data_IF_147873198347
#
_entry.id   IF_147873198347
#
_cell.length_a   1.000
_cell.length_b   1.000
_cell.length_c   1.000
_cell.angle_alpha   90.00
_cell.angle_beta   90.00
_cell.angle_gamma   90.00
#
_symmetry.space_group_name_H-M   'P 1'
#
loop_
_entity.id
_entity.type
_entity.pdbx_description
1 polymer ?
#
# COMPACT_ATOMS: atom_id res chain seq x y z
N UNK A 1 2.25 -10.66 23.51
CA UNK A 1 2.96 -11.08 22.80
C UNK A 1 3.71 -10.34 22.04
N UNK A 2 4.20 -9.40 21.80
CA UNK A 2 4.94 -8.40 21.43
C UNK A 2 4.35 -7.65 20.04
N UNK A 3 3.30 -7.52 19.64
CA UNK A 3 3.19 -6.83 18.76
C UNK A 3 2.57 -5.12 19.95
N UNK A 4 2.78 -4.52 19.03
CA UNK A 4 2.47 -2.38 19.72
C UNK A 4 1.72 -2.14 18.87
N UNK A 5 2.53 -2.37 17.64
CA UNK A 5 1.39 -1.38 16.57
C UNK A 5 1.18 -2.10 14.96
N UNK A 6 -0.21 -2.37 14.92
CA UNK A 6 -0.54 -2.69 13.43
C UNK A 6 -1.46 -1.61 12.27
N UNK A 7 -1.40 -1.85 11.14
CA UNK A 7 -1.51 -1.04 10.19
C UNK A 7 -2.83 -1.81 9.65
N UNK A 8 -3.90 -1.06 9.82
CA UNK A 8 -5.28 -1.26 9.42
C UNK A 8 -5.56 -0.81 7.52
N UNK A 9 -5.23 -1.78 6.66
CA UNK A 9 -5.06 -1.42 5.41
C UNK A 9 -6.52 -1.06 4.67
N UNK A 10 -7.65 -1.09 5.53
CA UNK A 10 -9.08 -1.13 4.84
C UNK A 10 -9.02 0.76 4.61
N UNK A 11 -9.34 0.49 3.29
CA UNK A 11 -9.89 1.83 2.79
C UNK A 11 -11.14 2.09 2.95
N UNK A 12 -12.07 3.49 2.34
CA UNK A 12 -13.10 3.59 3.05
C UNK A 12 -14.26 3.09 1.40
N UNK A 13 -13.90 2.69 0.76
CA UNK A 13 -14.71 1.37 -0.37
C UNK A 13 -14.26 0.15 0.01
N UNK A 14 -13.80 -0.50 1.14
CA UNK A 14 -13.71 -1.64 2.02
C UNK A 14 -14.67 -1.27 3.24
N UNK A 15 -15.42 -0.64 3.77
CA UNK A 15 -15.81 -0.26 4.98
C UNK A 15 -15.02 0.54 6.44
N UNK A 16 -13.84 1.44 5.85
CA UNK A 16 -13.32 1.88 7.15
C UNK A 16 -14.20 2.35 7.95
N UNK A 17 -13.91 2.01 9.02
CA UNK A 17 -14.46 2.91 10.09
C UNK A 17 -13.45 3.39 11.66
N UNK A 18 -13.15 4.50 11.15
CA UNK A 18 -12.18 5.02 12.13
C UNK A 18 -12.18 5.00 13.95
N UNK A 19 -13.54 5.51 13.86
CA UNK A 19 -13.89 5.14 15.66
C UNK A 19 -14.06 3.62 16.31
N UNK A 20 -14.31 2.57 15.25
CA UNK A 20 -14.66 1.20 15.77
C UNK A 20 -12.70 1.35 16.10
N UNK A 21 -11.98 1.32 14.77
CA UNK A 21 -10.76 1.29 15.24
C UNK A 21 -9.68 2.12 16.25
N UNK A 22 -10.25 3.07 16.79
CA UNK A 22 -10.09 4.11 17.79
C UNK A 22 -10.47 3.19 19.07
N UNK A 23 -11.74 2.47 19.51
CA UNK A 23 -11.66 1.87 20.13
C UNK A 23 -11.50 0.59 20.44
N UNK A 24 -10.92 0.27 19.15
CA UNK A 24 -10.35 -1.29 19.51
C UNK A 24 -8.99 -0.71 19.95
N UNK A 25 -8.39 0.04 19.37
CA UNK A 25 -6.57 0.61 19.91
C UNK A 25 -7.25 0.83 21.50
N UNK A 26 -8.23 1.89 22.17
CA UNK A 26 -7.91 2.03 23.19
C UNK A 26 -8.05 0.41 24.17
N UNK A 27 -8.69 -0.25 24.23
CA UNK A 27 -8.94 -1.52 24.58
C UNK A 27 -7.94 -2.34 24.28
N UNK A 28 -7.39 -2.72 23.86
CA UNK A 28 -6.51 -3.69 23.54
C UNK A 28 -4.51 -3.18 23.73
N UNK A 29 -4.67 -1.65 24.10
CA UNK A 29 -3.52 -0.63 24.20
C UNK A 29 -2.31 -1.14 22.95
N UNK A 30 -2.91 -1.22 21.94
CA UNK A 30 -2.27 -1.71 19.89
C UNK A 30 -2.62 -0.04 19.52
N UNK A 31 -1.36 0.65 19.05
CA UNK A 31 -1.22 1.56 18.38
C UNK A 31 -1.95 1.15 16.80
N UNK A 32 -2.99 1.65 16.49
CA UNK A 32 -3.30 1.04 15.03
C UNK A 32 -3.23 2.10 14.27
N UNK A 33 -2.97 2.17 12.83
CA UNK A 33 -2.37 3.18 12.12
C UNK A 33 -3.67 3.21 10.81
N UNK A 34 -4.38 3.85 10.37
CA UNK A 34 -4.79 3.74 9.21
C UNK A 34 -4.67 4.36 8.12
N UNK A 35 -5.17 4.39 7.13
CA UNK A 35 -5.07 4.28 6.02
C UNK A 35 -6.23 5.36 5.08
N UNK A 36 -5.48 6.29 4.53
CA UNK A 36 -6.35 6.91 3.40
C UNK A 36 -6.26 6.69 2.11
N UNK A 37 -7.04 6.78 0.61
CA UNK A 37 -7.15 6.46 -0.68
C UNK A 37 -7.88 5.36 -0.52
N UNK A 38 -8.06 4.40 -2.14
CA UNK A 38 -9.27 3.43 -2.22
C UNK A 38 -8.42 1.84 -2.91
N UNK A 39 -8.85 1.38 -2.38
CA UNK A 39 -8.28 0.14 -2.93
C UNK A 39 -8.90 -0.27 -4.37
N UNK A 40 -9.88 -1.28 -5.25
CA UNK A 40 -10.27 -1.28 -6.54
C UNK A 40 -11.14 -0.62 -6.98
N UNK A 41 -12.06 -0.15 -6.18
CA UNK A 41 -13.27 0.59 -6.58
C UNK A 41 -13.38 2.19 -6.14
N UNK A 42 -12.75 2.80 -7.25
CA UNK A 42 -12.59 3.85 -7.06
C UNK A 42 -14.26 5.09 -7.26
N UNK A 43 -14.36 5.36 -6.03
CA UNK A 43 -16.05 5.49 -6.15
C UNK A 43 -16.68 6.26 -7.05
N UNK A 44 -17.80 5.77 -7.27
CA UNK A 44 -18.75 6.49 -8.48
C UNK A 44 -18.65 8.19 -8.79
N UNK A 45 -18.91 8.58 -7.49
CA UNK A 45 -18.52 9.90 -7.82
C UNK A 45 -17.58 10.76 -7.58
N UNK A 46 -16.41 10.23 -8.15
CA UNK A 46 -14.95 10.50 -8.17
C UNK A 46 -14.32 9.92 -9.42
N UNK A 47 -15.24 9.01 -10.22
CA UNK A 47 -15.02 9.05 -11.58
C UNK A 47 -14.98 10.40 -12.42
N UNK A 48 -13.92 10.70 -12.97
CA UNK A 48 -13.60 11.75 -13.73
C UNK A 48 -13.04 12.84 -12.89
N UNK A 49 -13.29 12.80 -11.74
CA UNK A 49 -12.12 14.00 -10.90
C UNK A 49 -10.76 13.81 -11.31
N UNK A 50 -9.69 14.92 -11.23
CA UNK A 50 -8.88 14.64 -11.52
C UNK A 50 -7.88 13.87 -10.44
N UNK A 51 -6.35 14.23 -10.66
CA UNK A 51 -5.43 13.31 -9.50
C UNK A 51 -5.62 14.09 -8.07
N UNK A 52 -5.64 15.71 -8.95
CA UNK A 52 -5.22 16.45 -7.82
C UNK A 52 -6.24 16.67 -6.61
N UNK A 53 -7.84 17.17 -7.82
CA UNK A 53 -8.77 16.75 -6.42
C UNK A 53 -8.88 15.63 -5.69
N UNK A 54 -8.40 14.63 -5.99
CA UNK A 54 -8.43 13.76 -5.12
C UNK A 54 -7.21 13.11 -4.40
N UNK A 55 -6.38 14.00 -4.77
CA UNK A 55 -5.17 14.31 -3.64
C UNK A 55 -5.18 14.93 -2.04
N UNK A 56 -6.36 16.03 -2.49
CA UNK A 56 -6.65 16.91 -1.50
C UNK A 56 -7.79 16.49 -0.42
N UNK A 57 -8.40 15.14 -1.13
CA UNK A 57 -9.32 14.71 0.36
C UNK A 57 -8.04 13.12 0.62
N UNK A 58 -7.02 12.81 0.55
CA UNK A 58 -6.42 12.12 0.98
C UNK A 58 -5.30 13.39 1.94
N UNK A 59 -5.08 14.74 1.17
CA UNK A 59 -4.46 15.61 2.11
C UNK A 59 -5.03 15.58 3.65
N UNK A 60 -6.15 16.25 3.07
CA UNK A 60 -7.39 16.13 4.67
C UNK A 60 -7.24 15.41 5.16
N UNK A 61 -7.42 14.08 4.95
CA UNK A 61 -7.81 12.56 5.73
C UNK A 61 -6.44 12.91 6.83
N UNK A 62 -5.52 13.08 6.14
CA UNK A 62 -3.95 12.97 6.81
C UNK A 62 -3.81 14.63 7.86
N UNK A 63 -3.98 15.64 7.54
CA UNK A 63 -3.66 16.49 7.94
C UNK A 63 -5.07 17.27 9.08
N UNK A 64 -5.83 16.83 8.86
CA UNK A 64 -7.10 17.02 9.35
C UNK A 64 -8.03 16.14 10.19
N UNK A 65 -8.26 15.14 9.54
CA UNK A 65 -8.75 13.96 9.76
C UNK A 65 -9.67 13.32 9.19
N UNK A 66 -10.39 12.15 9.10
CA UNK A 66 -11.05 11.38 8.16
C UNK A 66 -12.63 12.43 9.03
N UNK A 67 -13.81 12.62 7.89
CA UNK A 67 -14.31 13.55 8.13
C UNK A 67 -15.58 12.44 9.52
N UNK A 68 -15.67 14.14 10.41
CA UNK A 68 -16.72 13.75 11.68
C UNK A 68 -15.98 13.26 12.74
N UNK A 69 -14.61 13.31 12.41
CA UNK A 69 -13.69 12.85 13.60
C UNK A 69 -12.19 14.00 12.93
N UNK A 70 -11.57 13.31 14.47
CA UNK A 70 -10.23 13.72 14.40
C UNK A 70 -9.15 12.99 14.31
N UNK A 71 -9.37 11.67 13.42
CA UNK A 71 -8.23 10.71 13.55
C UNK A 71 -7.95 10.63 12.54
N UNK A 72 -6.45 10.56 12.26
CA UNK A 72 -5.80 11.06 11.06
C UNK A 72 -5.50 9.79 10.58
N UNK A 73 -5.05 10.08 9.14
CA UNK A 73 -4.77 8.79 8.15
C UNK A 73 -2.93 8.81 8.31
N UNK A 74 -2.53 7.82 8.79
CA UNK A 74 -0.62 7.51 8.98
C UNK A 74 -0.11 6.63 7.65
N UNK A 75 -1.05 6.08 6.50
CA UNK A 75 -0.16 5.82 5.42
C UNK A 75 -1.49 6.38 3.72
N UNK A 76 -0.65 5.98 3.47
CA UNK A 76 -1.64 5.98 1.76
C UNK A 76 -1.77 4.67 0.88
N UNK A 77 -2.67 4.63 0.45
CA UNK A 77 -3.44 3.38 0.19
C UNK A 77 -3.59 3.36 -1.10
N UNK A 78 -2.95 3.02 -2.43
CA UNK A 78 -3.61 2.48 -3.88
C UNK A 78 -3.34 1.22 -4.11
N UNK A 79 -4.45 0.64 -5.31
CA UNK A 79 -4.42 -0.61 -5.27
C UNK A 79 -4.39 -0.81 -6.64
N UNK A 80 -3.74 -2.39 -7.85
CA UNK A 80 -3.76 -2.51 -9.38
C UNK A 80 -3.81 -4.05 -9.09
N UNK A 81 -4.65 -4.97 -9.50
CA UNK A 81 -4.98 -5.99 -9.92
C UNK A 81 -4.80 -6.93 -11.15
N UNK A 82 -5.64 -7.71 -11.36
CA UNK A 82 -5.17 -9.07 -12.44
C UNK A 82 -5.85 -8.07 -13.71
N UNK A 83 -6.58 -7.05 -13.73
CA UNK A 83 -6.54 -6.32 -14.92
C UNK A 83 -5.36 -4.91 -15.15
N UNK A 84 -4.37 -5.27 -14.21
CA UNK A 84 -3.47 -4.18 -14.61
C UNK A 84 -3.92 -2.25 -13.98
N UNK A 85 -3.47 -1.41 -14.15
CA UNK A 85 -3.75 -0.21 -13.67
C UNK A 85 -4.48 0.21 -15.08
N UNK A 86 -5.64 -0.01 -14.62
CA UNK A 86 -6.68 1.03 -15.63
C UNK A 86 -6.81 2.92 -15.41
N UNK A 87 -7.39 3.08 -16.24
CA UNK A 87 -7.17 4.66 -16.07
C UNK A 87 -7.88 5.40 -15.18
N UNK A 88 -8.77 4.70 -13.96
CA UNK A 88 -9.00 5.28 -12.88
C UNK A 88 -8.43 5.11 -11.96
N UNK A 89 -7.68 3.77 -11.62
CA UNK A 89 -6.96 3.26 -10.81
C UNK A 89 -5.24 4.53 -11.37
N UNK A 90 -4.88 4.74 -12.23
CA UNK A 90 -3.84 5.56 -12.91
C UNK A 90 -4.29 6.82 -12.14
N UNK A 91 -5.16 7.13 -12.31
CA UNK A 91 -5.77 8.80 -11.70
C UNK A 91 -5.69 8.74 -10.37
N UNK A 92 -6.05 7.76 -9.76
CA UNK A 92 -6.15 7.83 -8.46
C UNK A 92 -4.30 7.75 -7.67
N UNK A 93 -3.31 6.62 -8.40
CA UNK A 93 -2.01 6.24 -7.74
C UNK A 93 -1.30 7.97 -8.12
N UNK A 94 -1.49 8.58 -8.99
CA UNK A 94 -1.21 10.00 -9.21
C UNK A 94 -1.87 11.33 -7.84
N UNK A 95 -3.00 10.38 -7.79
CA UNK A 95 -3.59 11.23 -6.37
C UNK A 95 -2.91 11.09 -5.17
N UNK A 96 -2.48 9.72 -5.17
CA UNK A 96 -1.82 9.21 -3.79
C UNK A 96 -0.19 9.63 -4.00
N UNK A 97 0.46 9.27 -5.20
CA UNK A 97 1.42 10.19 -5.29
C UNK A 97 1.89 11.61 -5.13
N UNK A 98 1.09 12.30 -5.43
CA UNK A 98 0.87 13.84 -5.27
C UNK A 98 0.25 14.25 -3.37
N UNK A 99 -0.71 13.80 -2.75
CA UNK A 99 -0.48 13.74 -1.80
C UNK A 99 0.77 13.02 -0.91
N UNK A 100 1.40 12.00 -0.99
CA UNK A 100 2.60 11.96 -0.50
C UNK A 100 3.67 13.02 -0.62
N UNK A 101 3.72 13.66 -1.76
CA UNK A 101 5.04 14.79 -1.78
C UNK A 101 4.32 15.94 -1.28
N UNK A 102 2.77 16.51 -0.78
CA UNK A 102 2.86 17.27 -0.10
C UNK A 102 2.64 17.29 1.76
N UNK A 103 2.41 15.56 2.18
CA UNK A 103 2.39 15.50 2.90
C UNK A 103 3.60 14.52 4.06
N UNK A 104 4.25 13.84 3.12
CA UNK A 104 5.30 12.94 3.44
C UNK A 104 5.23 11.51 3.75
N UNK A 105 3.76 11.40 3.82
CA UNK A 105 3.35 9.82 4.40
C UNK A 105 3.53 9.06 3.57
N UNK A 106 4.27 7.81 4.25
CA UNK A 106 4.13 6.41 3.10
C UNK A 106 3.07 5.71 2.53
N UNK A 107 3.58 5.48 1.39
CA UNK A 107 2.62 4.65 0.39
C UNK A 107 2.62 3.43 0.59
N UNK A 108 2.09 2.84 0.51
CA UNK A 108 1.60 1.28 0.99
C UNK A 108 0.58 0.78 -1.11
N UNK A 109 0.79 -0.46 -1.59
CA UNK A 109 0.12 -0.79 -2.39
C UNK A 109 0.31 -1.75 -2.80
N UNK A 110 -1.10 -2.13 -3.05
CA UNK A 110 -1.85 -3.34 -3.63
C UNK A 110 -1.44 -3.84 -4.99
N UNK A 111 -0.92 -5.14 -5.16
CA UNK A 111 -0.24 -5.56 -6.41
C UNK A 111 -0.62 -7.15 -7.00
N UNK A 112 -0.77 -7.08 -7.92
CA UNK A 112 -0.53 -8.58 -8.72
C UNK A 112 0.47 -8.94 -9.07
N UNK A 113 1.56 -9.66 -8.24
CA UNK A 113 2.93 -9.81 -8.70
C UNK A 113 2.84 -11.33 -10.08
N UNK A 114 2.26 -11.58 -9.97
CA UNK A 114 1.94 -12.68 -11.81
C UNK A 114 1.97 -11.99 -13.00
N UNK A 115 0.95 -10.95 -12.70
CA UNK A 115 0.76 -9.93 -13.88
C UNK A 115 1.81 -8.91 -13.75
N UNK A 116 3.01 -8.75 -13.02
CA UNK A 116 3.83 -7.87 -12.86
C UNK A 116 3.22 -6.20 -12.77
N UNK A 117 2.43 -6.03 -12.28
CA UNK A 117 1.94 -5.32 -12.37
C UNK A 117 2.25 -3.71 -11.56
N UNK A 118 3.17 -3.94 -10.53
CA UNK A 118 3.73 -3.42 -9.81
C UNK A 118 4.88 -2.33 -10.77
N UNK A 119 5.26 -3.09 -11.99
CA UNK A 119 6.03 -2.29 -12.97
C UNK A 119 5.41 -0.72 -12.81
N UNK A 120 4.38 -0.84 -13.76
CA UNK A 120 3.68 0.34 -14.33
C UNK A 120 3.41 1.07 -12.64
N UNK A 121 3.05 0.47 -11.62
CA UNK A 121 2.40 1.27 -10.82
C UNK A 121 3.83 1.88 -10.26
N UNK A 122 4.85 1.51 -9.76
CA UNK A 122 6.21 2.46 -9.87
C UNK A 122 6.70 3.43 -10.95
N UNK A 123 6.31 2.57 -12.64
CA UNK A 123 6.63 3.73 -12.99
C UNK A 123 5.28 5.35 -13.02
N UNK A 124 4.89 4.80 -12.77
CA UNK A 124 3.93 6.36 -12.35
C UNK A 124 4.43 7.04 -11.18
N UNK A 125 4.52 6.81 -9.94
CA UNK A 125 5.34 6.80 -8.86
C UNK A 125 6.33 8.03 -8.83
N UNK A 126 7.65 7.21 -10.11
CA UNK A 126 8.85 8.06 -10.96
C UNK A 126 7.95 9.27 -11.68
N UNK A 127 7.20 9.07 -12.50
CA UNK A 127 6.86 10.24 -13.45
C UNK A 127 5.98 11.20 -12.41
N UNK A 128 5.63 10.94 -12.07
CA UNK A 128 5.33 12.25 -10.57
C UNK A 128 6.47 12.76 -9.46
N UNK A 129 7.38 12.10 -9.15
CA UNK A 129 8.65 12.38 -8.89
C UNK A 129 8.44 11.78 -7.22
N UNK A 130 7.52 10.82 -7.13
CA UNK A 130 8.08 9.90 -5.29
C UNK A 130 9.56 9.53 -5.44
N UNK A 131 9.57 9.83 -4.24
CA UNK A 131 10.95 8.69 -3.16
C UNK A 131 10.30 7.24 -3.27
N UNK A 132 11.10 6.45 -4.36
CA UNK A 132 10.61 5.41 -3.89
C UNK A 132 10.91 4.37 -2.75
N UNK A 133 11.89 5.24 -1.89
CA UNK A 133 12.38 4.18 -0.53
C UNK A 133 11.43 4.49 0.31
N UNK A 134 10.05 5.23 -0.02
CA UNK A 134 8.62 5.47 0.40
C UNK A 134 7.43 4.71 0.55
N UNK A 135 8.29 3.87 -0.72
CA UNK A 135 6.96 3.00 -1.09
C UNK A 135 7.19 1.81 -1.15
N UNK A 136 5.95 0.78 -0.24
CA UNK A 136 5.66 -0.65 -0.03
C UNK A 136 4.92 -1.12 -1.32
N UNK A 137 5.36 -2.20 -1.54
CA UNK A 137 4.43 -3.12 -2.90
C UNK A 137 4.33 -4.68 -1.82
N UNK A 138 2.66 -4.67 -1.74
CA UNK A 138 2.08 -5.32 -1.35
C UNK A 138 2.16 -6.75 -1.79
N UNK A 139 1.78 -7.72 -1.21
CA UNK A 139 1.26 -9.40 -2.24
C UNK A 139 2.59 -9.95 -2.50
N UNK A 140 3.89 -9.31 -2.45
CA UNK A 140 5.01 -9.52 -3.51
C UNK A 140 5.47 -10.98 -3.22
N UNK A 141 4.93 -11.40 -2.21
CA UNK A 141 5.26 -12.89 -1.95
C UNK A 141 4.01 -13.80 -2.55
N UNK A 142 3.36 -13.52 -3.35
CA UNK A 142 1.79 -14.35 -4.08
C UNK A 142 2.86 -14.77 -5.73
N UNK A 143 4.16 -14.58 -5.90
CA UNK A 143 5.05 -15.09 -6.41
C UNK A 143 6.74 -15.43 -6.47
N UNK A 144 7.11 -16.47 -6.84
CA UNK A 144 8.80 -16.87 -6.55
C UNK A 144 9.50 -16.37 -7.47
N UNK A 145 8.87 -15.50 -8.71
CA UNK A 145 10.42 -14.38 -9.55
C UNK A 145 10.61 -13.71 -8.67
N UNK A 146 12.23 -14.15 -8.24
CA UNK A 146 13.38 -13.88 -7.50
C UNK A 146 13.69 -12.27 -8.78
N UNK A 147 13.37 -12.59 -9.91
CA UNK A 147 14.46 -11.81 -10.81
C UNK A 147 13.23 -10.36 -10.74
N UNK A 148 11.72 -10.44 -11.05
CA UNK A 148 10.94 -9.36 -10.74
C UNK A 148 10.84 -8.93 -9.43
N UNK A 149 11.18 -9.43 -8.51
CA UNK A 149 11.35 -8.91 -6.83
C UNK A 149 12.25 -8.31 -6.49
N UNK A 150 13.70 -8.91 -7.17
CA UNK A 150 14.75 -8.31 -7.25
C UNK A 150 14.63 -6.43 -7.88
N UNK A 151 14.26 -6.70 -8.97
CA UNK A 151 13.97 -5.42 -10.17
C UNK A 151 12.61 -4.33 -9.12
N UNK A 152 12.19 -4.86 -8.17
CA UNK A 152 11.22 -3.75 -7.18
C UNK A 152 12.28 -3.17 -6.75
N UNK A 153 12.74 -4.25 -5.71
CA UNK A 153 13.88 -3.59 -4.76
C UNK A 153 14.97 -2.47 -4.89
N UNK A 154 15.55 -2.61 -6.80
CA UNK A 154 16.48 -1.84 -7.25
C UNK A 154 16.13 -0.74 -7.05
N UNK A 155 14.71 -1.02 -7.62
CA UNK A 155 14.12 0.87 -7.89
C UNK A 155 13.79 1.28 -6.17
N UNK A 156 14.36 0.66 -5.09
CA UNK A 156 14.21 1.76 -3.60
C UNK A 156 12.99 1.02 -2.95
N UNK A 157 11.95 0.21 -3.66
CA UNK A 157 10.79 0.19 -3.19
C UNK A 157 11.04 -1.00 -1.80
N UNK A 158 9.89 -1.31 -0.64
CA UNK A 158 10.29 -2.31 -0.06
C UNK A 158 9.23 -3.67 -0.46
N UNK A 159 9.39 -4.65 -0.13
CA UNK A 159 8.41 -5.62 -0.06
C UNK A 159 7.42 -6.28 0.98
N UNK A 160 5.95 -6.25 0.57
CA UNK A 160 5.12 -6.66 1.79
C UNK A 160 4.76 -8.12 1.40
N UNK A 161 4.94 -8.68 2.45
CA UNK A 161 5.12 -10.13 2.06
C UNK A 161 4.22 -10.73 3.62
N UNK A 162 2.86 -10.19 3.06
CA UNK A 162 1.96 -10.38 3.84
C UNK A 162 0.72 -11.49 3.50
N UNK A 163 0.93 -12.69 2.96
CA UNK A 163 0.24 -13.51 2.08
C UNK A 163 0.71 -14.77 2.66
N UNK A 164 1.75 -15.25 3.76
CA UNK A 164 2.05 -16.58 3.93
C UNK A 164 1.27 -17.79 4.41
N UNK A 165 -0.39 -17.46 4.17
CA UNK A 165 -1.13 -18.92 4.30
C UNK A 165 -1.86 -19.18 3.26
N UNK A 166 -1.04 -18.27 1.82
CA UNK A 166 -1.68 -18.10 0.50
C UNK A 166 -1.69 -19.16 0.16
N UNK A 167 -2.65 -19.65 -0.65
CA UNK A 167 -3.35 -20.84 -1.72
C UNK A 167 -2.33 -21.37 -2.67
N UNK A 168 -1.85 -19.94 -3.50
CA UNK A 168 -1.22 -20.05 -4.62
C UNK A 168 -0.02 -20.86 -4.71
N UNK A 169 1.04 -20.12 -3.45
CA UNK A 169 1.91 -20.56 -3.39
C UNK A 169 2.24 -20.60 -1.63
N UNK A 170 3.07 -21.87 -1.81
CA UNK A 170 3.08 -22.55 -0.27
C UNK A 170 4.29 -21.59 0.72
N UNK A 171 4.03 -21.91 1.86
CA UNK A 171 4.19 -21.23 3.17
C UNK A 171 6.11 -21.36 3.03
N UNK A 172 6.50 -22.66 2.73
CA UNK A 172 7.47 -23.43 2.19
C UNK A 172 8.25 -22.65 1.14
N UNK A 173 7.77 -22.30 0.17
CA UNK A 173 8.16 -21.74 -1.13
C UNK A 173 8.68 -20.29 -1.03
N UNK A 174 7.28 -19.48 -0.21
CA UNK A 174 7.66 -18.06 0.51
C UNK A 174 8.67 -18.63 1.31
N UNK A 175 9.13 -19.15 2.26
CA UNK A 175 10.52 -18.81 3.12
C UNK A 175 11.34 -18.74 1.90
N UNK A 176 11.49 -19.95 1.02
CA UNK A 176 12.75 -20.07 -0.13
C UNK A 176 12.92 -18.92 -0.54
N UNK A 177 11.71 -18.27 -1.18
CA UNK A 177 12.04 -16.61 -1.48
C UNK A 177 12.44 -15.87 -1.15
N UNK A 178 11.95 -15.63 0.30
CA UNK A 178 12.45 -14.88 1.33
C UNK A 178 14.00 -14.73 1.36
N UNK A 179 14.39 -16.47 1.94
CA UNK A 179 16.07 -16.77 2.12
C UNK A 179 16.68 -15.70 1.14
N UNK A 180 16.02 -16.27 -0.37
CA UNK A 180 17.16 -16.04 -1.19
C UNK A 180 17.10 -14.39 -1.54
N UNK A 181 16.15 -13.54 -1.24
CA UNK A 181 15.92 -12.47 -1.39
C UNK A 181 17.41 -11.90 0.11
N UNK A 182 17.17 -12.41 1.27
CA UNK A 182 18.12 -11.86 2.11
C UNK A 182 19.65 -12.45 1.91
N UNK A 183 19.95 -13.31 1.34
CA UNK A 183 21.57 -13.79 0.56
C UNK A 183 21.35 -12.57 -0.55
N UNK A 184 20.72 -12.07 -1.10
CA UNK A 184 21.20 -10.77 -1.63
C UNK A 184 21.20 -9.70 -1.41
N UNK A 185 20.97 -9.45 -0.13
CA UNK A 185 21.44 -8.54 0.52
C UNK A 185 20.00 -7.53 0.98
N UNK A 186 19.16 -7.96 0.80
CA UNK A 186 17.75 -6.73 0.56
C UNK A 186 17.12 -6.94 1.79
N UNK A 187 17.51 -7.33 3.17
CA UNK A 187 16.86 -8.12 4.06
C UNK A 187 16.40 -6.81 4.83
N UNK A 188 16.93 -5.79 4.66
CA UNK A 188 16.32 -4.11 5.15
C UNK A 188 15.23 -3.72 4.98
N UNK A 189 14.65 -4.11 3.25
CA UNK A 189 13.88 -3.72 2.55
C UNK A 189 12.53 -5.06 2.36
N UNK A 190 12.49 -5.90 3.35
CA UNK A 190 11.17 -6.69 3.46
C UNK A 190 10.53 -6.77 4.62
N UNK A 191 9.42 -6.89 4.55
CA UNK A 191 8.16 -6.68 5.36
C UNK A 191 7.47 -7.66 5.71
N UNK A 192 7.88 -8.95 6.28
CA UNK A 192 7.08 -10.18 6.71
C UNK A 192 5.94 -9.92 7.24
N UNK A 193 4.77 -10.00 7.41
CA UNK A 193 3.67 -10.07 7.99
C UNK A 193 2.85 -11.02 8.59
#
# INVERSE_FOLDING_TARGET
>A
KGINTLLDATTFDLGRDPELLRHVAFESGVNLINVTGWWLDVPRFMLGVGANQMADEFIRDINEGFRGTDIKAGMLKCAADFEGVTPPLETMARAVARAHLQTGVPIMVHSYPTGHVAKRQIEIFREEGVDLTRVKIDHSNDTTDTDYLKWILDQGCFLGLDRYPGRLISPHMRTVTLKRLMDMGYAERLCPS
#
